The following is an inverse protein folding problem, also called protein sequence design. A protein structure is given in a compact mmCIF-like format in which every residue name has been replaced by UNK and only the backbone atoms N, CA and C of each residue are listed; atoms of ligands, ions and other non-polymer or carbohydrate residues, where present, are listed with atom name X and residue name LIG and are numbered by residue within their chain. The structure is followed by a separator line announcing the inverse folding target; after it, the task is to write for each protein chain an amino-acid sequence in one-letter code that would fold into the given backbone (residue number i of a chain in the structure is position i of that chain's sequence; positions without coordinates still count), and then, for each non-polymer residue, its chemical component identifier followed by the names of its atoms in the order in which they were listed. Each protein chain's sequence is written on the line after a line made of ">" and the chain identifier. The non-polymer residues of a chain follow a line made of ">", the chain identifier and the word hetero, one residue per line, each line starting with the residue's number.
data_IF_960140373772
#
_entry.id   IF_960140373772
#
_cell.length_a   1.000
_cell.length_b   1.000
_cell.length_c   1.000
_cell.angle_alpha   90.00
_cell.angle_beta   90.00
_cell.angle_gamma   90.00
#
_symmetry.space_group_name_H-M   'P 1'
#
loop_
_entity.id
_entity.type
_entity.pdbx_description
1 polymer ?
#
# COMPACT_ATOMS: atom_id res chain seq x y z
N UNK A 1 -0.69 -20.35 12.23
CA UNK A 1 0.31 -18.91 11.85
C UNK A 1 -0.88 -17.99 11.23
N UNK A 2 -0.45 -16.60 11.67
CA UNK A 2 -1.54 -16.26 11.41
C UNK A 2 -0.48 -14.58 10.44
N UNK A 3 -0.53 -15.14 8.91
CA UNK A 3 0.43 -13.75 8.10
C UNK A 3 -0.37 -13.15 7.80
N UNK A 4 0.03 -11.45 7.73
CA UNK A 4 -0.98 -10.34 7.58
C UNK A 4 -0.55 -9.63 5.75
N UNK A 5 -0.43 -9.16 4.96
CA UNK A 5 -0.38 -8.59 3.88
C UNK A 5 -0.74 -6.92 4.16
N UNK A 6 0.13 -6.03 4.58
CA UNK A 6 -0.92 -4.73 5.01
C UNK A 6 0.20 -3.58 3.78
N UNK A 7 0.45 -4.29 2.71
CA UNK A 7 0.59 -3.67 1.49
C UNK A 7 -0.09 -2.22 0.91
N UNK A 8 -1.70 -2.33 1.77
CA UNK A 8 -2.62 -1.41 1.18
C UNK A 8 -2.75 -0.56 2.73
N UNK A 9 -2.46 -0.93 4.08
CA UNK A 9 -2.85 -0.37 5.08
C UNK A 9 -1.21 0.59 5.99
N UNK A 10 -0.17 0.24 5.56
CA UNK A 10 1.15 0.42 6.59
C UNK A 10 1.42 1.92 5.69
N UNK A 11 0.76 2.80 6.44
CA UNK A 11 1.27 3.99 6.04
C UNK A 11 0.11 4.86 5.80
N UNK A 12 -0.92 4.58 5.57
CA UNK A 12 -2.82 4.58 5.61
C UNK A 12 -3.34 4.99 6.57
N UNK A 13 -3.49 4.19 7.28
CA UNK A 13 -4.26 3.63 8.66
C UNK A 13 -2.89 2.71 9.77
N UNK A 14 -3.31 2.80 11.12
CA UNK A 14 -3.01 2.01 12.02
C UNK A 14 -2.51 0.86 11.56
N UNK A 15 -1.78 0.05 11.92
CA UNK A 15 -1.68 -1.59 11.70
C UNK A 15 -0.56 -2.07 12.65
N UNK A 16 -1.24 -2.79 13.84
CA UNK A 16 -0.98 -3.57 14.51
C UNK A 16 -0.47 -4.97 14.44
N UNK A 17 0.88 -4.64 14.02
CA UNK A 17 1.21 -6.09 13.40
C UNK A 17 1.60 -7.27 14.49
N UNK A 18 1.91 -6.62 15.70
CA UNK A 18 2.01 -7.42 16.95
C UNK A 18 1.07 -8.44 17.26
N UNK A 19 -0.37 -8.49 16.39
CA UNK A 19 -0.99 -9.48 16.70
C UNK A 19 -1.27 -10.20 15.59
N UNK A 20 -0.47 -10.55 14.69
CA UNK A 20 0.33 -11.74 14.00
C UNK A 20 0.89 -12.41 13.91
N UNK A 21 1.50 -13.58 13.35
CA UNK A 21 2.64 -14.17 13.15
C UNK A 21 3.83 -13.50 12.21
N UNK A 22 3.13 -13.30 11.47
CA UNK A 22 3.88 -12.80 9.97
C UNK A 22 3.30 -11.19 10.06
N UNK A 23 4.01 -10.03 9.44
CA UNK A 23 3.44 -9.03 8.56
C UNK A 23 4.54 -8.54 7.94
N UNK A 24 4.26 -8.25 7.14
CA UNK A 24 4.77 -7.73 5.69
C UNK A 24 3.97 -6.72 4.60
N UNK A 25 4.93 -5.30 4.42
CA UNK A 25 4.20 -5.07 3.61
C UNK A 25 5.41 -3.98 2.48
N UNK A 26 4.55 -3.67 1.57
CA UNK A 26 5.25 -3.07 0.09
C UNK A 26 5.70 -1.61 0.88
N UNK A 27 7.00 -1.23 0.46
CA UNK A 27 7.09 0.15 0.76
C UNK A 27 6.80 1.28 -0.25
N UNK A 28 6.59 1.09 -1.28
CA UNK A 28 6.47 1.86 -2.83
C UNK A 28 5.36 2.27 -2.79
N UNK A 29 4.43 2.19 -2.16
CA UNK A 29 2.76 2.16 -2.11
C UNK A 29 2.68 3.39 -0.87
N UNK A 30 1.93 2.92 0.16
CA UNK A 30 1.42 3.86 1.22
C UNK A 30 2.31 4.22 2.36
N UNK A 31 3.61 3.79 2.09
CA UNK A 31 4.87 4.13 2.67
C UNK A 31 5.99 4.87 2.38
N UNK A 32 5.17 5.56 0.64
CA UNK A 32 5.84 6.61 0.35
C UNK A 32 7.75 6.45 0.01
N UNK A 33 7.89 5.27 0.02
CA UNK A 33 9.21 4.80 -0.09
C UNK A 33 9.35 4.45 -2.12
N UNK A 34 10.43 3.75 -2.12
CA UNK A 34 10.50 3.18 -3.61
C UNK A 34 10.47 1.64 -3.88
N UNK A 35 10.15 0.96 -4.39
CA UNK A 35 10.18 -0.68 -5.03
C UNK A 35 11.94 -0.79 -4.60
N UNK A 36 12.14 -2.12 -4.04
CA UNK A 36 13.15 -3.23 -3.59
C UNK A 36 13.36 -3.14 -1.73
N UNK A 37 12.73 -2.62 -1.80
CA UNK A 37 12.81 -3.16 -0.07
C UNK A 37 11.23 -3.33 0.40
N UNK A 38 10.78 -4.01 1.74
CA UNK A 38 9.68 -4.18 2.27
C UNK A 38 9.66 -4.49 3.97
N UNK A 39 9.02 -3.71 4.86
CA UNK A 39 9.52 -4.31 6.11
C UNK A 39 8.74 -5.28 6.77
N UNK A 40 8.93 -5.81 7.31
CA UNK A 40 8.21 -7.86 7.59
C UNK A 40 8.49 -7.22 9.17
N UNK A 41 7.36 -7.95 10.02
CA UNK A 41 7.91 -8.30 11.30
C UNK A 41 7.20 -9.92 11.43
N UNK A 42 8.03 -10.05 12.47
CA UNK A 42 7.75 -11.78 12.48
C UNK A 42 8.15 -11.91 14.42
N UNK A 43 6.80 -12.58 14.70
CA UNK A 43 6.90 -12.53 16.12
C UNK A 43 7.88 -14.15 16.49
N UNK A 44 8.07 -13.72 18.11
CA UNK A 44 9.23 -14.81 18.42
C UNK A 44 8.54 -16.04 18.25
N UNK A 45 7.46 -16.42 18.32
CA UNK A 45 6.99 -18.06 18.76
C UNK A 45 7.11 -18.13 16.84
N UNK A 46 6.44 -17.55 15.84
CA UNK A 46 6.73 -17.87 14.31
C UNK A 46 7.96 -18.52 13.86
N UNK A 47 9.14 -17.37 14.58
CA UNK A 47 10.75 -17.70 14.68
C UNK A 47 10.86 -18.58 14.56
N UNK A 48 10.31 -19.52 16.08
CA UNK A 48 11.02 -20.72 16.56
C UNK A 48 10.28 -21.99 16.15
N UNK A 49 9.34 -21.40 15.00
CA UNK A 49 9.15 -22.51 14.14
C UNK A 49 9.40 -23.13 12.44
N UNK A 50 9.88 -21.54 12.20
CA UNK A 50 10.03 -21.33 10.70
C UNK A 50 11.59 -21.41 10.84
N UNK A 51 12.17 -22.29 9.59
CA UNK A 51 13.50 -22.28 8.80
C UNK A 51 13.19 -21.13 7.81
N UNK A 52 14.69 -20.59 7.48
CA UNK A 52 15.05 -19.91 6.42
C UNK A 52 15.78 -20.39 5.49
N UNK A 53 15.04 -20.16 4.18
CA UNK A 53 15.47 -20.88 3.35
C UNK A 53 15.95 -20.04 2.13
N UNK A 54 16.43 -18.93 2.46
CA UNK A 54 17.26 -17.91 1.59
C UNK A 54 18.82 -17.82 2.59
N UNK A 55 20.23 -18.23 1.69
CA UNK A 55 21.36 -17.70 2.95
C UNK A 55 22.58 -17.46 2.14
N UNK A 56 22.97 -16.43 3.18
CA UNK A 56 24.14 -15.84 2.26
C UNK A 56 24.86 -15.04 3.93
N UNK A 57 25.99 -14.66 4.00
CA UNK A 57 27.25 -14.39 4.53
C UNK A 57 26.66 -13.39 5.41
N UNK A 58 25.47 -12.42 5.62
CA UNK A 58 24.60 -12.14 6.17
C UNK A 58 23.75 -12.22 7.63
N UNK A 59 23.38 -13.75 7.17
CA UNK A 59 22.05 -14.24 7.92
C UNK A 59 22.96 -15.74 8.66
N UNK A 60 23.74 -15.77 8.12
CA UNK A 60 24.46 -16.85 8.81
C UNK A 60 26.23 -16.71 9.72
N UNK A 61 26.14 -17.63 10.79
CA UNK A 61 27.88 -16.77 11.50
C UNK A 61 28.83 -17.55 10.80
N UNK A 62 28.92 -17.55 9.15
CA UNK A 62 30.34 -18.38 8.47
C UNK A 62 31.88 -17.77 8.63
N UNK A 63 31.38 -16.73 9.61
CA UNK A 63 32.82 -16.10 9.55
C UNK A 63 33.23 -16.13 11.19
N UNK A 64 32.28 -16.40 12.20
CA UNK A 64 33.05 -16.48 13.69
C UNK A 64 34.06 -16.39 14.09
N UNK A 65 35.35 -16.56 14.80
CA UNK A 65 36.45 -16.27 15.02
C UNK A 65 37.05 -15.75 14.00
N UNK A 66 36.87 -15.50 12.53
CA UNK A 66 37.64 -14.89 11.43
C UNK A 66 38.20 -16.01 10.54
N UNK A 67 37.95 -17.46 10.92
CA UNK A 67 38.19 -18.16 9.61
C UNK A 67 37.37 -18.53 8.45
N UNK A 68 38.27 -18.68 7.00
CA UNK A 68 37.76 -18.76 5.91
C UNK A 68 37.33 -20.09 5.69
N UNK A 69 37.44 -21.60 6.68
CA UNK A 69 37.69 -22.65 6.37
C UNK A 69 35.38 -23.12 6.01
N UNK A 70 35.26 -23.67 5.23
CA UNK A 70 34.22 -24.37 4.94
C UNK A 70 33.72 -24.93 6.10
N UNK A 71 32.99 -24.94 6.30
CA UNK A 71 31.86 -25.54 7.29
C UNK A 71 30.37 -26.14 6.79
N UNK A 72 29.89 -27.35 7.19
CA UNK A 72 28.86 -27.95 6.22
C UNK A 72 27.90 -27.62 7.48
N UNK A 73 28.07 -27.14 8.47
CA UNK A 73 26.73 -26.62 9.08
C UNK A 73 26.99 -25.54 10.19
N UNK A 74 26.53 -24.36 10.04
CA UNK A 74 26.39 -22.87 10.54
C UNK A 74 25.02 -22.43 11.26
N UNK A 75 25.57 -21.53 12.07
CA UNK A 75 24.58 -21.04 12.85
C UNK A 75 23.63 -19.95 12.17
N UNK A 76 22.14 -19.96 12.13
CA UNK A 76 21.86 -18.85 11.33
C UNK A 76 21.15 -17.75 12.66
N UNK A 77 21.15 -16.18 12.14
CA UNK A 77 21.65 -15.25 12.99
C UNK A 77 20.04 -15.17 13.42
N UNK A 78 19.60 -14.68 14.14
CA UNK A 78 18.65 -14.42 14.56
C UNK A 78 17.16 -13.24 13.73
N UNK A 79 16.69 -12.60 14.32
CA UNK A 79 15.48 -11.51 13.38
C UNK A 79 16.57 -10.31 14.22
N UNK A 80 16.41 -9.05 13.40
CA UNK A 80 15.63 -9.24 11.81
C UNK A 80 17.08 -10.23 10.68
N UNK A 81 18.59 -10.10 11.15
CA UNK A 81 19.71 -10.81 10.54
C UNK A 81 19.10 -12.05 9.74
N UNK A 82 18.20 -12.73 9.99
CA UNK A 82 17.62 -14.03 9.79
C UNK A 82 16.85 -13.83 8.40
N UNK A 83 16.41 -12.70 8.17
CA UNK A 83 15.69 -12.30 6.49
C UNK A 83 16.62 -11.70 5.53
N UNK A 84 17.66 -11.19 5.60
CA UNK A 84 18.85 -10.68 5.15
C UNK A 84 19.87 -11.10 4.59
N UNK A 85 20.05 -12.50 3.90
CA UNK A 85 21.01 -13.06 3.54
C UNK A 85 22.08 -12.23 2.66
N UNK A 86 22.05 -11.40 2.22
CA UNK A 86 23.09 -10.08 1.60
C UNK A 86 23.01 -9.09 1.75
N UNK A 87 23.64 -8.44 1.19
CA UNK A 87 23.92 -6.82 1.28
C UNK A 87 22.59 -6.10 0.97
N UNK A 88 21.88 -5.62 1.94
CA UNK A 88 20.54 -4.65 2.22
C UNK A 88 20.79 -3.68 0.41
N UNK A 89 19.27 -3.45 -0.07
CA UNK A 89 19.19 -2.17 -1.00
C UNK A 89 19.36 -0.79 0.23
N UNK A 90 20.25 -0.42 0.25
CA UNK A 90 20.99 0.44 0.85
C UNK A 90 20.39 1.58 0.58
N UNK A 91 20.38 2.31 -1.01
CA UNK A 91 19.62 3.33 -1.09
C UNK A 91 18.21 3.44 -0.96
N UNK A 92 17.68 2.22 -1.63
CA UNK A 92 15.97 1.80 -0.94
C UNK A 92 15.54 2.29 0.73
N UNK A 93 16.66 1.51 1.21
CA UNK A 93 16.49 1.67 2.85
C UNK A 93 16.73 3.32 3.02
N UNK A 94 17.54 4.36 2.83
CA UNK A 94 17.31 5.12 2.83
C UNK A 94 16.55 5.83 2.75
N UNK A 95 16.14 6.01 1.56
CA UNK A 95 14.46 6.69 1.25
C UNK A 95 13.23 6.48 1.89
N UNK A 96 13.50 4.87 2.35
CA UNK A 96 12.24 4.56 3.44
C UNK A 96 12.47 5.41 4.64
N UNK A 97 13.71 5.11 5.33
CA UNK A 97 13.88 5.71 6.25
C UNK A 97 13.20 7.68 6.61
N UNK A 98 13.81 8.46 5.41
CA UNK A 98 13.25 9.33 5.24
C UNK A 98 11.40 9.23 5.09
N UNK A 99 11.13 8.87 4.32
CA UNK A 99 9.55 9.09 4.63
C UNK A 99 8.69 8.38 5.76
N UNK A 100 10.01 7.45 6.72
CA UNK A 100 9.08 6.73 7.72
C UNK A 100 9.14 8.42 8.80
N UNK A 101 10.17 9.10 8.22
CA UNK A 101 10.36 10.52 9.14
C UNK A 101 8.87 11.29 9.23
N UNK A 102 8.56 11.22 7.78
CA UNK A 102 7.54 12.38 7.38
C UNK A 102 6.61 11.98 7.87
N UNK A 103 6.32 10.52 7.55
CA UNK A 103 4.99 9.97 8.27
C UNK A 103 4.48 9.75 9.69
N UNK A 104 6.14 9.79 10.39
CA UNK A 104 5.99 9.79 11.89
C UNK A 104 5.96 11.03 12.61
N UNK A 105 6.34 11.93 11.76
CA UNK A 105 6.04 13.42 12.03
C UNK A 105 4.82 14.30 11.89
N UNK A 106 3.89 13.26 11.08
CA UNK A 106 2.98 13.32 10.89
C UNK A 106 2.09 12.77 11.61
N UNK A 107 2.44 12.04 12.55
CA UNK A 107 1.91 11.16 12.83
C UNK A 107 0.18 9.88 12.29
N UNK A 108 0.22 8.87 12.29
CA UNK A 108 -0.05 7.92 11.98
C UNK A 108 -2.35 7.88 12.14
N UNK A 109 -2.36 8.34 12.90
CA UNK A 109 -3.59 8.45 13.39
C UNK A 109 -4.67 9.87 12.81
N UNK A 110 -3.39 10.87 12.66
CA UNK A 110 -4.21 12.01 11.59
C UNK A 110 -3.43 12.12 10.25
N UNK A 111 -2.96 10.97 9.45
CA UNK A 111 -2.90 10.25 8.61
C UNK A 111 -4.76 9.37 8.05
N UNK A 112 -4.73 8.68 9.51
CA UNK A 112 -5.71 8.35 9.04
C UNK A 112 -7.18 8.34 9.16
N UNK A 113 -7.22 9.79 9.77
CA UNK A 113 -8.38 10.53 10.21
C UNK A 113 -8.67 10.97 8.42
N UNK A 114 -8.05 11.52 8.04
CA UNK A 114 -7.59 12.41 7.06
C UNK A 114 -8.29 11.15 5.44
N UNK A 115 -7.86 10.24 5.65
CA UNK A 115 -7.47 8.87 4.53
C UNK A 115 -9.22 8.47 5.00
N UNK A 116 -9.75 8.59 5.76
CA UNK A 116 -11.35 8.04 5.89
C UNK A 116 -12.24 9.51 5.64
N UNK A 117 -11.83 10.81 6.04
CA UNK A 117 -12.39 12.02 5.77
C UNK A 117 -12.22 11.88 4.21
N UNK A 118 -11.43 11.59 2.87
CA UNK A 118 -11.25 11.71 2.05
C UNK A 118 -12.06 10.94 1.34
N UNK A 119 -12.15 9.24 1.76
CA UNK A 119 -12.55 8.30 1.38
C UNK A 119 -14.19 8.20 1.03
N UNK A 120 -14.92 9.01 2.66
CA UNK A 120 -16.26 9.21 2.75
C UNK A 120 -16.66 10.23 1.50
N UNK A 121 -15.89 11.50 1.68
CA UNK A 121 -16.11 12.72 -0.03
C UNK A 121 -15.71 12.12 -0.80
N UNK A 122 -15.09 11.06 -1.73
CA UNK A 122 -15.26 10.60 -2.83
C UNK A 122 -16.43 9.53 -3.10
N UNK A 123 -16.59 8.71 -1.69
CA UNK A 123 -17.47 8.13 -1.83
C UNK A 123 -19.20 8.57 -1.92
N UNK A 124 -19.12 9.77 -1.34
CA UNK A 124 -20.35 10.77 -0.80
C UNK A 124 -20.52 10.96 -2.58
N UNK A 125 -20.06 11.82 -3.26
CA UNK A 125 -19.79 12.04 -4.34
C UNK A 125 -19.97 11.08 -5.70
N UNK A 126 -19.36 10.11 -5.16
CA UNK A 126 -19.47 8.71 -6.37
C UNK A 126 -20.71 8.79 -6.63
N UNK A 127 -21.69 8.66 -5.11
CA UNK A 127 -22.85 8.00 -4.78
C UNK A 127 -23.81 8.98 -5.65
N UNK A 128 -24.00 10.52 -5.53
CA UNK A 128 -24.26 11.42 -6.10
C UNK A 128 -24.24 11.44 -7.56
N UNK A 129 -22.84 11.21 -8.30
CA UNK A 129 -22.93 10.49 -9.37
C UNK A 129 -23.39 9.32 -10.28
N UNK A 130 -24.62 8.99 -9.32
CA UNK A 130 -25.30 7.72 -9.89
C UNK A 130 -24.69 6.27 -9.93
N UNK A 131 -23.42 6.53 -9.55
CA UNK A 131 -22.77 5.38 -10.07
C UNK A 131 -22.19 4.27 -8.65
N UNK A 132 -22.42 3.09 -8.60
CA UNK A 132 -22.06 2.11 -7.29
C UNK A 132 -20.69 1.87 -7.10
N UNK A 133 -21.11 2.46 -5.72
CA UNK A 133 -19.62 2.18 -4.80
C UNK A 133 -19.65 1.21 -4.68
N UNK A 134 -18.33 0.58 -4.41
CA UNK A 134 -18.37 -0.82 -3.76
C UNK A 134 -16.86 -0.83 -2.52
N UNK A 135 -16.61 -0.05 -2.41
CA UNK A 135 -15.90 0.04 -0.92
C UNK A 135 -16.84 0.31 0.22
N UNK A 136 -16.40 -0.27 1.13
CA UNK A 136 -17.54 -0.50 2.43
C UNK A 136 -17.46 1.34 2.73
N UNK A 137 -18.88 1.55 3.55
CA UNK A 137 -19.13 2.71 4.21
C UNK A 137 -19.09 3.02 5.29
N UNK A 138 -18.32 1.84 6.63
CA UNK A 138 -18.66 2.10 7.90
C UNK A 138 -16.97 2.63 7.99
N UNK A 139 -16.73 3.57 8.56
CA UNK A 139 -15.52 4.37 8.93
C UNK A 139 -14.52 3.53 8.86
N UNK A 140 -14.88 2.78 9.95
CA UNK A 140 -13.68 1.53 10.39
C UNK A 140 -13.58 0.65 9.79
N UNK A 141 -14.05 0.47 8.54
CA UNK A 141 -13.56 -0.43 7.16
C UNK A 141 -13.24 0.33 6.48
N UNK A 142 -13.01 1.65 6.34
CA UNK A 142 -12.73 2.35 4.82
C UNK A 142 -11.12 2.12 4.95
N UNK A 143 -10.42 2.08 3.93
CA UNK A 143 -8.68 2.58 3.41
C UNK A 143 -9.27 3.80 2.86
N UNK A 144 -7.54 4.13 2.47
CA UNK A 144 -7.55 5.07 1.39
C UNK A 144 -7.83 4.71 0.30
N UNK A 145 -8.52 3.60 -0.53
CA UNK A 145 -9.13 3.30 -1.82
C UNK A 145 -10.18 3.39 -1.66
N UNK A 146 -11.40 4.12 -2.76
CA UNK A 146 -12.51 4.11 -2.96
C UNK A 146 -12.39 3.35 -4.61
N UNK A 147 -13.59 2.67 -4.47
CA UNK A 147 -13.83 1.69 -5.58
C UNK A 147 -15.14 1.99 -6.24
N UNK A 148 -15.38 2.38 -6.96
CA UNK A 148 -16.63 2.12 -7.93
C UNK A 148 -17.09 0.93 -9.05
N UNK A 149 -18.40 0.85 -9.43
CA UNK A 149 -18.16 -0.39 -11.14
C UNK A 149 -18.59 0.48 -11.79
N UNK A 150 -17.45 0.38 -13.21
CA UNK A 150 -17.49 1.06 -14.48
C UNK A 150 -17.82 -0.06 -15.33
N UNK A 151 -18.19 -0.85 -16.44
CA UNK A 151 -18.07 -1.40 -17.47
C UNK A 151 -17.44 -0.96 -18.07
N UNK A 152 -16.88 0.56 -18.78
CA UNK A 152 -15.96 1.39 -19.26
C UNK A 152 -15.02 1.38 -18.77
N UNK A 153 -14.43 1.03 -17.19
CA UNK A 153 -13.32 1.40 -16.43
C UNK A 153 -11.79 1.93 -17.24
N UNK A 154 -11.39 1.35 -18.03
CA UNK A 154 -10.51 1.56 -18.79
C UNK A 154 -10.51 2.89 -19.61
N UNK A 155 -11.65 3.38 -20.64
CA UNK A 155 -12.00 4.31 -20.86
C UNK A 155 -11.97 5.60 -20.02
N UNK A 156 -12.81 5.25 -18.82
CA UNK A 156 -12.87 6.10 -17.42
C UNK A 156 -11.96 6.63 -17.40
N UNK A 157 -11.17 5.74 -17.40
CA UNK A 157 -9.57 6.30 -16.62
C UNK A 157 -8.77 6.78 -17.77
N UNK A 158 -8.93 6.87 -19.03
CA UNK A 158 -7.89 7.53 -20.07
C UNK A 158 -8.66 8.74 -20.05
N UNK A 159 -9.74 8.71 -19.88
CA UNK A 159 -10.69 10.11 -20.18
C UNK A 159 -10.53 11.24 -19.17
N UNK A 160 -9.96 10.56 -17.38
CA UNK A 160 -10.13 11.29 -16.67
C UNK A 160 -8.54 11.61 -16.26
N UNK A 161 -7.52 11.18 -17.28
CA UNK A 161 -5.94 11.23 -17.57
C UNK A 161 -5.49 12.41 -18.46
N UNK A 162 -6.85 12.85 -19.28
CA UNK A 162 -7.23 14.18 -19.74
C UNK A 162 -7.28 15.60 -19.28
N UNK A 163 -7.90 15.32 -18.01
CA UNK A 163 -7.77 15.84 -17.60
C UNK A 163 -6.94 16.02 -16.12
N UNK A 164 -5.67 15.97 -15.79
CA UNK A 164 -4.92 15.34 -14.99
C UNK A 164 -5.46 14.67 -13.70
N UNK A 165 -6.54 13.57 -13.87
CA UNK A 165 -6.92 12.90 -13.05
C UNK A 165 -6.36 11.92 -12.95
N UNK A 166 -5.21 11.35 -12.33
CA UNK A 166 -4.62 9.93 -12.73
C UNK A 166 -5.86 8.36 -11.27
N UNK A 167 -5.77 8.10 -11.99
CA UNK A 167 -6.88 6.71 -11.56
C UNK A 167 -6.33 5.74 -12.04
N UNK A 168 -6.74 4.48 -11.07
CA UNK A 168 -6.73 2.87 -11.79
C UNK A 168 -7.80 2.61 -12.24
N UNK A 169 -8.18 1.52 -13.37
CA UNK A 169 -8.92 1.43 -13.84
C UNK A 169 -9.28 0.60 -15.08
N UNK A 170 -9.60 -0.86 -14.71
CA UNK A 170 -9.50 -2.07 -15.28
C UNK A 170 -10.29 -2.83 -14.36
N UNK A 171 -10.64 -4.09 -14.98
CA UNK A 171 -11.47 -5.82 -14.65
C UNK A 171 -13.12 -4.35 -14.27
N UNK A 172 -13.44 -3.88 -15.05
CA UNK A 172 -15.17 -3.12 -14.63
C UNK A 172 -15.02 -2.71 -13.32
N UNK A 173 -14.10 -1.51 -13.03
CA UNK A 173 -14.08 -1.24 -11.89
C UNK A 173 -12.69 0.40 -11.69
N UNK A 174 -13.64 1.12 -11.54
CA UNK A 174 -12.19 2.41 -11.09
C UNK A 174 -12.11 2.32 -9.69
N UNK A 175 -10.71 2.73 -9.40
CA UNK A 175 -10.24 2.86 -7.97
C UNK A 175 -9.52 4.07 -7.60
N UNK A 176 -10.06 4.88 -7.00
CA UNK A 176 -9.62 6.42 -6.64
C UNK A 176 -9.00 6.21 -5.20
N UNK A 177 -7.35 6.33 -4.93
CA UNK A 177 -6.45 6.27 -4.33
C UNK A 177 -6.02 7.80 -3.07
N UNK A 178 -6.77 8.02 -1.89
CA UNK A 178 -6.56 8.96 -1.64
C UNK A 178 -5.12 8.94 -0.44
N UNK A 179 -4.66 10.23 -0.54
CA UNK A 179 -3.38 9.91 0.76
C UNK A 179 -3.17 11.46 1.66
N UNK A 180 -2.12 11.55 2.62
CA UNK A 180 -1.60 12.78 2.96
C UNK A 180 -1.53 13.92 2.11
N UNK A 181 -1.33 13.84 1.21
CA UNK A 181 -1.08 14.75 0.06
C UNK A 181 -2.12 15.33 -0.73
N UNK A 182 -3.55 14.73 -0.67
CA UNK A 182 -4.26 14.78 -1.43
C UNK A 182 -5.38 16.04 -0.30
N UNK A 183 -6.01 17.04 -1.16
CA UNK A 183 -7.15 17.56 -0.45
C UNK A 183 -8.68 17.38 -0.46
N UNK A 184 -9.08 18.36 -0.56
CA UNK A 184 -11.44 18.23 -0.67
C UNK A 184 -10.75 18.71 -2.20
N UNK A 185 -9.73 20.00 -2.23
CA UNK A 185 -9.98 21.01 -3.90
C UNK A 185 -9.36 19.44 -4.75
N UNK A 186 -8.64 18.08 -4.57
CA UNK A 186 -8.57 17.19 -5.56
C UNK A 186 -9.88 16.46 -5.76
N UNK A 187 -10.39 16.23 -4.41
CA UNK A 187 -11.50 15.21 -4.70
C UNK A 187 -12.99 16.50 -5.63
N UNK A 188 -13.08 17.51 -5.67
CA UNK A 188 -13.82 18.05 -6.37
C UNK A 188 -13.53 18.38 -7.60
N UNK A 189 -12.20 18.49 -7.92
CA UNK A 189 -11.88 18.28 -9.29
C UNK A 189 -11.70 17.05 -10.45
N UNK A 190 -11.61 16.26 -9.61
CA UNK A 190 -12.31 14.37 -9.74
C UNK A 190 -13.45 13.85 -9.94
N UNK A 191 -14.41 14.51 -8.62
CA UNK A 191 -15.68 14.21 -9.32
C UNK A 191 -16.56 15.49 -10.62
N UNK A 192 -15.74 16.39 -10.36
CA UNK A 192 -16.34 17.33 -11.67
C UNK A 192 -15.76 16.54 -12.82
N UNK A 193 -14.70 16.23 -13.27
CA UNK A 193 -14.11 15.62 -14.32
C UNK A 193 -14.75 14.13 -14.44
N UNK A 194 -15.00 13.51 -13.73
CA UNK A 194 -15.76 12.42 -13.75
C UNK A 194 -17.17 12.47 -13.96
N UNK A 195 -18.20 13.48 -13.28
CA UNK A 195 -19.22 13.82 -14.10
C UNK A 195 -19.43 14.05 -15.44
N UNK A 196 -18.47 15.14 -16.28
CA UNK A 196 -18.20 15.51 -17.62
C UNK A 196 -17.73 14.16 -18.20
N UNK A 197 -16.73 12.77 -17.93
CA UNK A 197 -16.95 11.78 -18.87
C UNK A 197 -18.03 10.89 -18.45
N UNK A 198 -18.71 10.85 -17.71
CA UNK A 198 -20.07 9.51 -17.59
C UNK A 198 -21.02 10.21 -18.04
N UNK A 199 -21.64 11.97 -18.52
CA UNK A 199 -22.44 12.57 -19.19
C UNK A 199 -21.67 12.09 -21.17
N UNK A 200 -20.76 11.77 -21.32
CA UNK A 200 -20.54 12.00 -22.38
C UNK A 200 -19.68 10.28 -22.94
N UNK A 201 -20.29 9.52 -22.13
CA UNK A 201 -20.12 8.23 -22.30
C UNK A 201 -21.66 7.50 -22.64
N UNK A 202 -22.50 8.33 -21.79
CA UNK A 202 -24.25 8.16 -21.82
C UNK A 202 -24.70 8.28 -23.45
N UNK A 203 -24.12 9.77 -23.90
CA UNK A 203 -24.40 10.54 -25.09
C UNK A 203 -23.93 9.55 -26.24
N UNK A 204 -22.75 8.69 -25.89
CA UNK A 204 -22.25 7.71 -26.76
C UNK A 204 -23.33 6.65 -27.45
N UNK A 205 -23.64 6.25 -25.98
CA UNK A 205 -24.17 4.79 -26.31
C UNK A 205 -26.04 5.25 -26.71
N UNK A 206 -26.29 6.39 -27.03
CA UNK A 206 -27.82 6.80 -27.20
C UNK A 206 -27.77 6.88 -28.59
N UNK A 207 -26.96 6.68 -29.89
CA UNK A 207 -26.61 6.84 -30.98
C UNK A 207 -25.93 5.15 -31.70
N UNK A 208 -25.51 4.40 -30.79
CA UNK A 208 -25.73 3.01 -31.19
C UNK A 208 -26.66 2.32 -31.43
#
# INVERSE_FOLDING_TARGET
>A
MLAVDATHASGAITVPAQLTDLCVSSCYKWLLATHGTAPCYLSERAESVTRTTTFGWRNLDAHGQGSAERKLSIAEHPMPEKLEAGNPAMATIMFLERSLDVLLEIGIERIESHVHDLAEMISTGLEQLGVQVISPRARASRSGNTCFLDAHAEATRKSLEVNRVLVWGELGRVRISGHLYNGSDDVEHLLDSLNIVLEGNENKNSFG
#
